data_IF_953853149966
#
_entry.id   IF_953853149966
#
_cell.length_a   1.000
_cell.length_b   1.000
_cell.length_c   1.000
_cell.angle_alpha   90.00
_cell.angle_beta   90.00
_cell.angle_gamma   90.00
#
_symmetry.space_group_name_H-M   'P 1'
#
loop_
_entity.id
_entity.type
_entity.pdbx_description
1 polymer ?
#
# COMPACT_ATOMS: atom_id res chain seq x y z
N UNK A 1 21.06 -1.68 7.47
CA UNK A 1 20.08 -1.52 7.75
C UNK A 1 19.27 -3.69 7.20
N UNK A 2 18.46 -3.83 7.82
CA UNK A 2 17.98 -5.32 7.93
C UNK A 2 17.25 -4.80 7.01
N UNK A 3 16.94 -5.75 5.90
CA UNK A 3 15.76 -6.05 4.84
C UNK A 3 14.21 -6.16 5.51
N UNK A 4 13.98 -6.38 6.59
CA UNK A 4 12.73 -6.36 7.47
C UNK A 4 12.85 -4.69 7.93
N UNK A 5 13.55 -4.05 8.03
CA UNK A 5 13.43 -2.89 8.66
C UNK A 5 12.61 -1.79 7.08
N UNK A 6 13.71 -2.35 6.32
CA UNK A 6 13.38 -1.53 4.76
C UNK A 6 11.88 -1.97 4.36
N UNK A 7 11.26 -2.64 4.10
CA UNK A 7 10.19 -3.09 4.29
C UNK A 7 9.07 -2.57 4.73
N UNK A 8 9.11 -2.20 6.01
CA UNK A 8 8.48 -1.77 7.04
C UNK A 8 8.42 -0.44 6.69
N UNK A 9 10.20 0.01 6.70
CA UNK A 9 9.28 1.56 6.19
C UNK A 9 9.01 2.19 4.88
N UNK A 10 9.59 1.13 3.77
CA UNK A 10 8.26 1.44 2.82
C UNK A 10 7.12 1.17 2.54
N UNK A 11 6.40 0.19 3.38
CA UNK A 11 5.25 0.08 3.65
C UNK A 11 4.37 1.13 4.68
N UNK A 12 5.24 1.58 5.54
CA UNK A 12 4.74 3.10 6.12
C UNK A 12 4.74 4.03 5.50
N UNK A 13 5.22 4.32 4.37
CA UNK A 13 5.47 5.84 2.79
C UNK A 13 4.95 4.99 1.88
N UNK A 14 4.14 3.68 1.67
CA UNK A 14 3.48 3.44 0.29
C UNK A 14 2.47 4.28 -0.08
N UNK A 15 1.31 4.52 0.76
CA UNK A 15 0.34 5.66 0.85
C UNK A 15 0.51 6.44 -0.23
N UNK A 16 2.07 7.46 0.42
CA UNK A 16 2.20 8.65 -0.47
C UNK A 16 2.61 8.32 -1.57
N UNK A 17 3.85 7.04 -1.82
CA UNK A 17 4.93 7.17 -2.77
C UNK A 17 4.22 6.15 -4.00
N UNK A 18 2.97 5.20 -3.68
CA UNK A 18 2.50 4.46 -4.49
C UNK A 18 1.14 3.97 -4.09
N UNK A 19 0.33 5.23 -3.36
CA UNK A 19 -0.81 4.92 -3.62
C UNK A 19 -2.00 5.45 -4.83
N UNK A 20 -3.20 3.80 -4.79
CA UNK A 20 -3.87 4.26 -5.93
C UNK A 20 -3.06 3.10 -7.22
N UNK A 21 -2.14 2.43 -6.56
CA UNK A 21 -0.93 1.44 -7.54
C UNK A 21 -2.15 0.43 -7.53
N UNK A 22 -2.61 -0.51 -8.50
CA UNK A 22 -2.30 -2.13 -8.27
C UNK A 22 -1.52 -2.96 -7.71
N UNK A 23 -1.45 -3.64 -7.03
CA UNK A 23 -0.68 -5.44 -7.09
C UNK A 23 0.30 -5.42 -8.08
N UNK A 24 -0.19 -5.56 -9.48
CA UNK A 24 0.92 -5.34 -10.63
C UNK A 24 1.93 -4.05 -10.58
N UNK A 25 1.30 -3.23 -10.64
CA UNK A 25 2.15 -1.74 -11.30
C UNK A 25 3.00 -1.80 -9.00
N UNK A 26 2.37 -1.73 -8.10
CA UNK A 26 3.47 -1.36 -7.17
C UNK A 26 4.47 -2.47 -7.37
N UNK A 27 4.52 -3.54 -7.71
CA UNK A 27 5.79 -4.70 -7.83
C UNK A 27 6.92 -4.06 -8.93
N UNK A 28 6.21 -3.34 -9.99
CA UNK A 28 7.39 -2.84 -11.12
C UNK A 28 7.53 -1.51 -10.22
N UNK A 29 6.83 -0.69 -9.54
CA UNK A 29 7.41 0.73 -8.89
C UNK A 29 8.32 0.25 -7.66
N UNK A 30 8.20 -0.48 -7.01
CA UNK A 30 8.94 -0.97 -5.57
C UNK A 30 10.84 -1.70 -6.28
N UNK A 31 10.37 -2.75 -7.48
CA UNK A 31 11.09 -2.75 -8.23
C UNK A 31 12.54 -1.67 -8.54
N UNK A 32 11.58 -0.88 -9.45
CA UNK A 32 12.72 0.11 -9.48
C UNK A 32 13.20 1.30 -8.18
N UNK A 33 12.51 1.37 -7.48
CA UNK A 33 12.61 1.93 -5.70
C UNK A 33 13.45 1.13 -5.63
N UNK A 34 13.87 -0.05 -5.28
CA UNK A 34 14.94 -0.72 -4.40
C UNK A 34 15.62 -0.82 -5.14
N UNK A 35 15.80 -0.45 -6.75
CA UNK A 35 17.38 -0.61 -7.31
C UNK A 35 17.80 0.83 -7.24
N UNK A 36 16.92 1.97 -7.02
CA UNK A 36 17.30 3.32 -6.95
C UNK A 36 17.64 3.84 -5.85
N UNK A 37 17.23 3.10 -4.79
CA UNK A 37 17.75 3.96 -3.06
C UNK A 37 18.26 3.04 -2.57
N UNK A 38 18.07 1.46 -2.58
CA UNK A 38 18.98 0.34 -2.36
C UNK A 38 20.03 -0.70 -3.03
N UNK A 39 20.92 -0.03 -3.64
CA UNK A 39 21.76 -0.58 -4.63
C UNK A 39 22.41 -1.50 -4.04
N UNK A 40 22.65 -1.44 -2.60
CA UNK A 40 23.26 -2.42 -2.03
C UNK A 40 23.03 -3.71 -1.47
N UNK A 41 21.29 -3.83 -1.96
CA UNK A 41 20.62 -5.24 -2.08
C UNK A 41 20.96 -5.98 -2.78
N UNK A 42 21.30 -6.95 -2.36
CA UNK A 42 21.22 -8.69 -3.47
C UNK A 42 19.77 -8.41 -4.73
N UNK A 43 20.01 -9.53 -5.33
CA UNK A 43 18.56 -9.48 -5.70
C UNK A 43 17.46 -10.09 -4.99
N UNK A 44 18.01 -11.27 -4.33
CA UNK A 44 17.45 -12.07 -3.29
C UNK A 44 16.79 -11.16 -2.18
N UNK A 45 17.61 -10.46 -1.54
CA UNK A 45 16.96 -9.27 -0.35
C UNK A 45 16.11 -8.15 -1.36
N UNK A 46 16.35 -8.24 -2.62
CA UNK A 46 15.37 -6.83 -3.25
C UNK A 46 13.85 -7.73 -3.41
N UNK A 47 13.83 -8.93 -3.68
CA UNK A 47 12.80 -9.74 -3.91
C UNK A 47 12.21 -10.16 -2.44
N UNK A 48 13.07 -10.36 -1.30
CA UNK A 48 12.48 -10.77 -0.13
C UNK A 48 11.83 -9.46 0.35
N UNK A 49 12.52 -8.06 -0.05
CA UNK A 49 11.43 -7.48 0.83
C UNK A 49 9.84 -6.96 -0.33
N UNK A 50 10.41 -6.47 -1.68
CA UNK A 50 9.00 -6.28 -2.33
C UNK A 50 8.15 -7.35 -1.97
N UNK A 51 8.58 -8.57 -1.95
CA UNK A 51 7.09 -9.52 -1.12
C UNK A 51 6.68 -9.26 0.24
N UNK A 52 7.58 -9.10 0.96
CA UNK A 52 7.59 -8.31 2.10
C UNK A 52 6.30 -7.00 2.60
N UNK A 53 7.02 -6.42 1.48
CA UNK A 53 6.14 -4.80 1.12
C UNK A 53 4.58 -5.26 1.27
N UNK A 54 4.50 -6.10 -0.06
CA UNK A 54 2.82 -6.42 -0.97
C UNK A 54 2.45 -7.03 0.09
N UNK A 55 2.64 -8.13 0.87
CA UNK A 55 2.29 -8.71 2.27
C UNK A 55 1.35 -7.89 3.50
N UNK A 56 2.24 -7.21 3.91
CA UNK A 56 2.03 -5.56 5.02
C UNK A 56 0.95 -5.05 4.33
N UNK A 57 1.12 -4.42 3.27
CA UNK A 57 -0.49 -3.50 2.22
C UNK A 57 -0.95 -4.45 2.11
N UNK A 58 -1.15 -5.69 1.93
CA UNK A 58 -2.47 -6.63 1.69
C UNK A 58 -3.06 -6.68 2.65
N UNK A 59 -2.18 -6.81 4.05
CA UNK A 59 -3.01 -6.98 5.52
C UNK A 59 -3.59 -5.65 6.11
N UNK A 60 -2.96 -4.93 5.12
CA UNK A 60 -3.18 -3.49 5.97
C UNK A 60 -4.82 -3.02 4.91
N UNK A 61 -4.93 -3.84 4.14
CA UNK A 61 -6.03 -3.66 2.99
C UNK A 61 -6.12 -1.89 2.42
N UNK A 62 -4.90 -2.08 1.69
CA UNK A 62 -3.85 -0.99 0.78
C UNK A 62 -4.51 -0.57 -0.37
N UNK A 63 -4.73 -2.41 -0.92
CA UNK A 63 -5.51 -2.55 -2.42
C UNK A 63 -6.83 -2.85 -2.75
N UNK A 64 -7.77 -2.79 -0.94
CA UNK A 64 -9.03 -2.79 -0.95
C UNK A 64 -9.80 -1.86 -0.72
N UNK A 65 -9.05 -0.46 -0.86
CA UNK A 65 -9.43 0.89 -0.84
C UNK A 65 -9.99 1.19 -2.14
N UNK A 66 -10.72 0.13 -3.66
CA UNK A 66 -11.71 0.16 -3.90
C UNK A 66 -12.80 -0.35 -3.48
N UNK A 67 -13.14 -0.34 -2.82
CA UNK A 67 -14.88 -0.85 -1.72
C UNK A 67 -14.95 -0.26 -0.32
N UNK A 68 -14.25 0.61 0.57
CA UNK A 68 -14.56 1.21 1.45
C UNK A 68 -14.06 2.03 1.80
N UNK A 69 -14.43 3.53 1.77
CA UNK A 69 -13.96 4.49 3.03
C UNK A 69 -14.15 5.87 2.08
N UNK A 70 -14.76 6.26 1.75
CA UNK A 70 -15.51 7.76 1.72
C UNK A 70 -16.66 8.25 1.48
N UNK A 71 -17.10 7.97 2.67
CA UNK A 71 -18.75 8.37 3.44
C UNK A 71 -18.98 7.87 4.45
N UNK A 72 -18.13 8.33 5.46
CA UNK A 72 -18.62 8.01 6.81
C UNK A 72 -18.82 9.61 7.46
N UNK A 73 -19.75 10.50 7.52
CA UNK A 73 -20.55 11.74 7.71
C UNK A 73 -20.97 12.41 6.47
N UNK A 74 -21.64 13.01 6.23
CA UNK A 74 -22.90 13.39 7.16
C UNK A 74 -24.36 13.35 6.52
N UNK A 75 -25.26 13.34 7.77
CA UNK A 75 -26.65 13.75 7.37
C UNK A 75 -27.75 12.20 7.51
N UNK A 76 -28.08 11.98 8.09
CA UNK A 76 -29.12 11.98 9.82
C UNK A 76 -29.72 12.80 9.31
N UNK A 77 -31.10 12.28 8.21
CA UNK A 77 -32.42 12.40 8.80
C UNK A 77 -33.31 11.33 7.56
N UNK A 78 -33.58 10.09 8.29
CA UNK A 78 -34.88 9.51 7.78
C UNK A 78 -35.92 10.83 8.45
N UNK A 79 -36.28 11.27 7.67
CA UNK A 79 -37.86 11.96 8.05
C UNK A 79 -38.73 11.23 6.57
N UNK A 80 -39.94 10.48 7.18
CA UNK A 80 -40.75 9.51 6.94
C UNK A 80 -41.85 10.26 5.66
N UNK A 81 -42.57 9.36 4.89
CA UNK A 81 -44.48 9.37 4.70
C UNK A 81 -44.59 10.88 5.02
N UNK A 82 -45.11 11.60 4.15
CA UNK A 82 -46.66 12.09 4.09
C UNK A 82 -47.08 13.00 3.03
N UNK A 83 -48.00 12.65 2.08
CA UNK A 83 -48.55 13.56 1.22
C UNK A 83 -48.28 13.47 -0.41
#
# INVERSE_FOLDING_TARGET
MSPKKISHEIAATADDLFGGLSPSELRAALTEHLQRHYPALSADERQSVRDDVIAILRDEGFFDSRGNGDSWDSDSAGDSDED
#
